data_IF_783122417744
#
_entry.id   IF_783122417744
#
_cell.length_a   1.000
_cell.length_b   1.000
_cell.length_c   1.000
_cell.angle_alpha   90.00
_cell.angle_beta   90.00
_cell.angle_gamma   90.00
#
_symmetry.space_group_name_H-M   'P 1'
#
loop_
_entity.id
_entity.type
_entity.pdbx_description
1 polymer ?
#
# COMPACT_ATOMS: atom_id res chain seq x y z
N UNK A 1 17.34 -33.99 64.95
CA UNK A 1 17.62 -32.79 64.80
C UNK A 1 16.48 -32.12 63.36
N UNK A 2 16.30 -30.65 63.61
CA UNK A 2 15.62 -29.99 63.07
C UNK A 2 14.76 -30.22 61.45
N UNK A 3 13.27 -29.19 62.15
CA UNK A 3 12.18 -29.28 61.13
C UNK A 3 12.91 -28.08 59.80
N UNK A 4 12.02 -28.12 59.02
CA UNK A 4 11.30 -26.75 58.55
C UNK A 4 9.98 -27.23 57.67
N UNK A 5 9.05 -26.98 58.04
CA UNK A 5 7.83 -26.39 57.13
C UNK A 5 8.35 -25.39 56.61
N UNK A 6 7.83 -24.90 55.30
CA UNK A 6 7.18 -23.84 54.66
C UNK A 6 7.08 -24.06 53.52
N UNK A 7 6.34 -23.72 52.30
CA UNK A 7 5.21 -22.14 52.54
C UNK A 7 4.16 -22.62 51.03
N UNK A 8 2.78 -22.53 52.05
CA UNK A 8 2.10 -22.31 50.94
C UNK A 8 2.03 -20.82 50.08
N UNK A 9 2.06 -20.76 48.89
CA UNK A 9 1.62 -19.54 48.15
C UNK A 9 0.67 -19.63 46.80
N UNK A 10 -0.42 -19.47 46.95
CA UNK A 10 -1.53 -18.97 46.66
C UNK A 10 -1.13 -18.65 44.78
N UNK A 11 -1.88 -19.76 43.72
CA UNK A 11 -2.21 -19.22 42.45
C UNK A 11 -2.70 -17.95 42.63
N UNK A 12 -2.05 -16.85 41.92
CA UNK A 12 -3.04 -16.09 41.77
C UNK A 12 -3.08 -15.61 40.22
N UNK A 13 -4.30 -15.86 39.70
CA UNK A 13 -4.92 -15.74 38.29
C UNK A 13 -5.48 -14.11 37.92
N UNK A 14 -4.85 -13.38 37.21
CA UNK A 14 -4.89 -12.10 36.67
C UNK A 14 -5.79 -12.14 35.55
N UNK A 15 -7.13 -12.51 35.29
CA UNK A 15 -7.57 -12.04 33.91
C UNK A 15 -7.40 -10.64 33.77
N UNK A 16 -5.95 -10.79 32.71
CA UNK A 16 -5.48 -9.16 32.03
C UNK A 16 -6.85 -8.97 30.95
N UNK A 17 -7.79 -8.19 31.09
CA UNK A 17 -8.27 -7.33 30.03
C UNK A 17 -7.97 -6.16 29.36
N UNK A 18 -7.18 -6.67 28.30
CA UNK A 18 -7.02 -6.12 27.13
C UNK A 18 -8.15 -5.52 26.18
N UNK A 19 -8.41 -4.50 26.66
CA UNK A 19 -8.73 -2.84 26.47
C UNK A 19 -8.96 -3.83 24.50
N UNK A 20 -10.40 -3.89 24.46
CA UNK A 20 -10.58 -3.11 22.51
C UNK A 20 -10.74 -1.71 22.29
N UNK A 21 -9.70 -1.59 21.60
CA UNK A 21 -8.91 -0.38 19.90
C UNK A 21 -9.70 -1.16 19.01
N UNK A 22 -10.92 -0.26 18.55
CA UNK A 22 -11.26 -0.66 17.51
C UNK A 22 -10.20 0.02 16.00
N UNK A 23 -9.05 -0.74 16.11
CA UNK A 23 -8.14 -1.11 15.01
C UNK A 23 -9.50 -0.71 13.87
N UNK A 24 -9.26 0.11 13.30
CA UNK A 24 -9.79 0.96 11.75
C UNK A 24 -8.33 0.05 11.09
N UNK A 25 -8.96 -0.88 10.32
CA UNK A 25 -7.73 -1.69 9.35
C UNK A 25 -7.30 -0.63 8.30
N UNK A 26 -6.60 0.51 8.51
CA UNK A 26 -5.94 0.69 7.00
C UNK A 26 -5.32 -0.42 6.31
N UNK A 27 -5.87 -0.30 4.75
CA UNK A 27 -5.06 -0.82 3.76
C UNK A 27 -3.56 -1.16 3.85
N UNK A 28 -2.35 -2.05 4.45
CA UNK A 28 -0.82 -1.78 4.56
C UNK A 28 -0.67 -1.61 2.81
N UNK A 29 -0.55 -1.02 2.19
CA UNK A 29 0.57 -0.56 0.87
C UNK A 29 2.07 -1.53 1.27
N UNK A 30 2.43 -2.16 1.40
CA UNK A 30 3.86 -2.63 1.52
C UNK A 30 4.63 -2.03 -0.22
N UNK A 31 5.27 -0.99 0.22
CA UNK A 31 6.33 -0.46 -0.82
C UNK A 31 7.31 -1.53 -0.92
N UNK A 32 7.25 -1.62 -2.81
CA UNK A 32 8.70 -2.98 -2.77
C UNK A 32 8.38 -2.65 -4.05
N UNK A 33 10.06 -2.34 -4.12
CA UNK A 33 10.80 -3.12 -5.36
C UNK A 33 10.67 -2.63 -6.57
N UNK A 34 11.11 -1.17 -6.71
CA UNK A 34 11.19 -0.52 -7.71
C UNK A 34 12.69 -0.11 -7.79
N UNK A 35 13.51 -0.17 -8.83
CA UNK A 35 14.84 0.74 -8.59
C UNK A 35 14.42 2.46 -8.56
N UNK A 36 14.28 2.68 -7.30
CA UNK A 36 13.76 3.91 -6.42
C UNK A 36 14.84 5.04 -7.51
N UNK A 37 14.95 5.25 -8.82
CA UNK A 37 15.42 6.12 -9.33
C UNK A 37 14.78 7.72 -9.25
N UNK A 38 14.45 7.66 -7.93
CA UNK A 38 14.26 9.14 -7.16
C UNK A 38 14.47 10.60 -8.01
N UNK A 39 15.73 10.63 -8.42
CA UNK A 39 16.24 11.89 -9.68
C UNK A 39 15.02 11.82 -10.67
N UNK A 40 14.00 11.12 -11.18
CA UNK A 40 12.98 11.28 -12.56
C UNK A 40 11.64 11.35 -11.86
N UNK A 41 11.12 11.06 -10.66
CA UNK A 41 9.94 11.50 -9.89
C UNK A 41 9.39 10.89 -8.89
N UNK A 42 8.57 10.33 -8.52
CA UNK A 42 7.68 9.89 -7.11
C UNK A 42 6.55 9.33 -7.49
N UNK A 43 5.95 8.45 -7.46
CA UNK A 43 4.29 8.38 -6.88
C UNK A 43 4.22 7.92 -5.43
N UNK A 44 3.18 8.54 -4.90
CA UNK A 44 2.63 8.54 -3.99
C UNK A 44 1.34 7.96 -3.35
N UNK A 45 0.91 6.79 -2.72
CA UNK A 45 -0.36 6.27 -2.96
C UNK A 45 -0.93 7.79 -1.76
N UNK A 46 -1.87 8.12 -1.43
CA UNK A 46 -2.32 9.34 -0.95
C UNK A 46 -3.50 8.55 0.40
N UNK A 47 -4.55 7.67 -0.32
CA UNK A 47 -5.58 7.46 0.44
C UNK A 47 -6.35 6.36 -0.49
N UNK A 48 -7.36 5.60 -0.07
CA UNK A 48 -8.27 4.76 -0.55
C UNK A 48 -9.93 5.61 0.12
N UNK A 49 -10.79 5.51 -1.23
CA UNK A 49 -11.65 7.00 -1.00
C UNK A 49 -13.20 6.22 -1.96
N UNK A 50 -13.88 5.09 -1.10
CA UNK A 50 -14.88 4.87 -2.20
C UNK A 50 -14.80 4.47 -3.19
N UNK A 51 -14.27 3.04 -2.79
CA UNK A 51 -13.21 2.38 -3.32
C UNK A 51 -12.40 2.63 -5.13
N UNK A 52 -12.15 4.16 -4.63
CA UNK A 52 -11.06 4.54 -5.84
C UNK A 52 -9.56 4.50 -4.82
N UNK A 53 -8.84 4.17 -5.50
CA UNK A 53 -7.13 4.06 -5.06
C UNK A 53 -6.80 5.53 -5.24
N UNK A 54 -6.34 6.43 -4.76
CA UNK A 54 -5.58 7.95 -4.79
C UNK A 54 -4.11 7.89 -5.00
N UNK A 55 -3.70 8.19 -5.88
CA UNK A 55 -2.48 8.43 -6.04
C UNK A 55 -1.95 9.75 -6.60
N UNK A 56 -0.81 10.21 -6.62
CA UNK A 56 -0.13 11.63 -6.50
C UNK A 56 1.12 11.57 -7.33
N UNK A 57 1.41 11.63 -8.63
CA UNK A 57 2.14 10.94 -9.74
C UNK A 57 3.29 12.65 -9.92
N UNK A 58 4.45 12.23 -9.98
CA UNK A 58 4.93 13.28 -9.81
C UNK A 58 6.38 13.27 -10.54
N UNK A 59 6.82 13.52 -11.65
CA UNK A 59 7.48 13.46 -12.64
C UNK A 59 8.46 14.85 -12.68
N UNK A 60 9.97 15.13 -12.87
CA UNK A 60 11.22 15.72 -12.97
C UNK A 60 11.78 15.50 -14.29
N UNK A 61 12.82 16.07 -15.01
CA UNK A 61 13.59 15.86 -15.68
C UNK A 61 13.03 15.37 -17.18
N UNK A 62 12.07 15.78 -17.24
CA UNK A 62 11.20 14.64 -18.19
C UNK A 62 11.97 15.46 -19.53
N UNK A 63 12.25 15.14 -20.94
CA UNK A 63 13.28 15.54 -21.89
C UNK A 63 12.39 16.04 -22.66
N UNK A 64 12.56 17.05 -23.81
CA UNK A 64 12.08 17.74 -24.23
C UNK A 64 11.32 17.31 -25.30
N UNK A 65 11.18 16.23 -26.18
CA UNK A 65 10.57 14.71 -26.78
C UNK A 65 9.25 14.51 -26.09
N UNK A 66 9.24 14.80 -24.77
CA UNK A 66 8.38 13.78 -23.72
C UNK A 66 8.27 12.86 -22.85
N UNK A 67 7.86 12.26 -22.59
CA UNK A 67 8.06 10.80 -21.94
C UNK A 67 5.96 10.37 -22.24
N UNK A 68 6.19 9.24 -22.24
CA UNK A 68 4.69 8.13 -22.20
C UNK A 68 4.53 7.70 -20.86
N UNK A 69 3.56 8.26 -20.07
CA UNK A 69 3.03 7.52 -18.55
C UNK A 69 2.11 6.23 -19.01
N UNK A 70 2.22 5.47 -18.37
CA UNK A 70 0.92 4.11 -18.39
C UNK A 70 0.89 3.22 -17.02
N UNK A 71 -0.02 3.35 -16.89
CA UNK A 71 -0.49 2.86 -15.71
C UNK A 71 -1.31 1.13 -15.92
N UNK A 72 -0.80 -0.08 -15.44
CA UNK A 72 -1.11 -1.17 -15.37
C UNK A 72 -1.79 -2.08 -14.47
N UNK A 73 -2.06 -2.89 -14.70
CA UNK A 73 -2.72 -4.13 -13.57
C UNK A 73 -2.11 -5.20 -13.42
N UNK A 74 -1.98 -6.02 -12.35
CA UNK A 74 -1.20 -7.35 -12.39
C UNK A 74 -1.00 -8.21 -13.73
N UNK A 75 -2.04 -7.80 -14.63
CA UNK A 75 -2.12 -8.60 -15.55
C UNK A 75 -1.72 -8.27 -16.38
N UNK A 76 -1.20 -7.15 -16.83
CA UNK A 76 -0.45 -6.07 -17.47
C UNK A 76 -1.22 -5.35 -18.16
N UNK A 77 -2.83 -5.54 -18.16
CA UNK A 77 -3.69 -4.63 -18.34
C UNK A 77 -3.52 -3.64 -18.33
N UNK A 78 -3.65 -2.60 -19.77
CA UNK A 78 -3.74 -0.83 -19.53
C UNK A 78 -4.83 -0.75 -19.02
N UNK A 79 -4.93 0.17 -17.72
CA UNK A 79 -5.66 1.15 -16.94
C UNK A 79 -5.33 2.22 -18.02
N UNK A 80 -4.55 2.95 -17.99
CA UNK A 80 -4.51 4.30 -18.26
C UNK A 80 -3.03 4.57 -19.11
N UNK A 81 -3.19 5.15 -20.27
CA UNK A 81 -2.01 6.06 -20.81
C UNK A 81 -1.99 7.59 -21.06
N UNK A 82 -0.94 7.89 -20.95
CA UNK A 82 -0.83 9.80 -21.34
C UNK A 82 0.69 9.65 -21.87
N UNK A 83 0.69 10.75 -22.48
CA UNK A 83 1.76 11.44 -23.23
C UNK A 83 1.61 12.91 -22.43
N UNK A 84 2.85 13.04 -22.54
CA UNK A 84 3.69 14.33 -21.48
C UNK A 84 4.60 14.98 -22.06
N UNK A 85 4.40 16.01 -22.24
CA UNK A 85 5.18 16.97 -23.30
C UNK A 85 5.99 18.50 -22.28
N UNK A 86 5.77 17.66 -21.30
CA UNK A 86 6.56 19.38 -20.40
C UNK A 86 7.43 18.77 -19.62
N UNK A 87 8.81 19.30 -18.98
CA UNK A 87 9.68 19.63 -18.14
C UNK A 87 9.74 18.50 -17.11
N UNK A 88 8.11 18.96 -16.44
CA UNK A 88 7.91 18.54 -15.39
C UNK A 88 6.52 17.81 -15.17
N UNK A 89 5.68 17.16 -14.70
CA UNK A 89 4.26 16.81 -14.48
C UNK A 89 3.72 16.39 -13.16
N UNK A 90 2.97 16.73 -12.22
CA UNK A 90 2.08 16.43 -11.51
C UNK A 90 0.69 16.24 -11.68
N UNK A 91 0.36 14.73 -10.63
CA UNK A 91 -1.00 14.99 -11.62
C UNK A 91 -1.89 13.87 -10.45
N UNK A 92 -2.68 13.91 -9.69
CA UNK A 92 -4.06 12.88 -9.03
C UNK A 92 -4.27 11.73 -9.65
N UNK A 93 -4.19 10.93 -9.41
CA UNK A 93 -5.07 9.76 -10.47
C UNK A 93 -5.79 9.27 -9.49
N UNK A 94 -6.95 9.08 -9.66
CA UNK A 94 -8.31 7.90 -8.71
C UNK A 94 -8.64 6.81 -9.80
N UNK A 95 -7.57 5.61 -9.44
CA UNK A 95 -8.16 4.38 -9.74
C UNK A 95 -9.67 3.18 -8.77
N UNK A 96 -10.56 2.98 -9.73
CA UNK A 96 -11.48 2.11 -9.39
C UNK A 96 -10.39 0.61 -8.44
N UNK A 97 -10.68 -0.06 -7.50
CA UNK A 97 -10.02 -0.50 -7.09
C UNK A 97 -10.02 -2.38 -7.62
N UNK A 98 -11.49 -2.01 -8.43
CA UNK A 98 -11.92 -3.05 -8.74
C UNK A 98 -11.33 -4.60 -9.05
N UNK A 99 -10.80 -5.29 -8.00
CA UNK A 99 -10.04 -6.71 -7.43
C UNK A 99 -8.45 -6.94 -8.49
N UNK A 100 -8.20 -5.08 -8.16
CA UNK A 100 -6.26 -4.78 -8.76
C UNK A 100 -5.93 -5.48 -7.88
N UNK A 101 -5.13 -6.39 -6.99
CA UNK A 101 -4.00 -6.66 -6.56
C UNK A 101 -2.58 -6.23 -6.62
N UNK A 102 -2.59 -5.70 -7.82
CA UNK A 102 -1.16 -4.49 -8.24
C UNK A 102 -1.25 -3.93 -9.23
N UNK A 103 -0.80 -2.62 -8.84
CA UNK A 103 -0.69 -1.33 -10.00
C UNK A 103 0.92 -1.31 -10.60
N UNK A 104 1.01 -1.07 -11.11
CA UNK A 104 2.38 -0.55 -11.86
C UNK A 104 2.49 0.68 -12.87
N UNK A 105 3.05 1.55 -12.50
CA UNK A 105 3.09 2.88 -12.82
C UNK A 105 4.94 2.91 -13.56
N UNK A 106 4.66 3.42 -15.29
CA UNK A 106 5.68 3.52 -16.13
C UNK A 106 5.71 4.58 -16.58
N UNK A 107 6.48 5.35 -17.29
CA UNK A 107 7.17 6.87 -17.78
C UNK A 107 8.49 6.29 -18.58
N UNK A 108 7.92 6.07 -19.97
CA UNK A 108 9.15 5.85 -20.52
C UNK A 108 9.56 6.97 -21.64
N UNK A 109 10.57 7.44 -21.81
CA UNK A 109 10.61 8.16 -23.11
C UNK A 109 12.55 8.53 -23.80
N UNK A 110 12.76 9.11 -24.40
CA UNK A 110 14.54 9.03 -24.97
C UNK A 110 15.10 9.41 -23.78
N UNK A 111 16.24 7.97 -23.25
CA UNK A 111 16.93 8.31 -22.32
C UNK A 111 16.11 9.04 -21.29
N UNK A 112 14.70 8.03 -20.87
CA UNK A 112 14.09 9.00 -19.65
C UNK A 112 13.65 7.39 -19.11
N UNK A 113 13.88 6.80 -18.17
CA UNK A 113 12.82 5.86 -17.19
C UNK A 113 12.49 6.33 -16.02
N UNK A 114 11.10 5.99 -15.72
CA UNK A 114 10.75 5.81 -14.77
C UNK A 114 9.86 4.56 -14.05
N UNK A 115 10.33 3.99 -13.13
CA UNK A 115 8.75 2.74 -12.86
C UNK A 115 8.36 2.52 -11.50
N UNK A 116 7.55 2.65 -11.15
CA UNK A 116 6.75 2.06 -9.67
C UNK A 116 6.20 1.40 -9.76
N UNK A 117 5.75 0.15 -8.69
CA UNK A 117 4.55 -0.72 -8.63
C UNK A 117 4.09 -1.15 -7.07
N UNK A 118 2.77 -0.72 -7.26
CA UNK A 118 2.33 -0.94 -5.52
C UNK A 118 1.86 -2.11 -5.56
N UNK A 119 1.83 -3.44 -4.80
CA UNK A 119 1.00 -3.87 -4.24
C UNK A 119 0.13 -4.19 -3.16
N UNK A 120 -1.58 -4.39 -3.45
CA UNK A 120 -2.32 -3.99 -3.16
C UNK A 120 -3.12 -4.67 -2.06
N UNK A 121 -2.47 -5.42 -0.63
CA UNK A 121 -2.48 -6.54 -0.19
C UNK A 121 -3.99 -5.99 1.16
N UNK A 122 -4.98 -6.62 0.66
CA UNK A 122 -6.33 -6.19 1.35
C UNK A 122 -6.64 -7.31 2.57
N UNK A 123 -6.18 -7.23 3.65
CA UNK A 123 -6.87 -8.20 4.88
C UNK A 123 -8.02 -8.61 4.90
N UNK A 124 -8.44 -9.18 4.08
CA UNK A 124 -10.10 -9.80 4.34
C UNK A 124 -10.13 -10.63 5.60
N UNK A 125 -10.63 -9.82 6.49
CA UNK A 125 -11.21 -10.42 7.45
C UNK A 125 -12.76 -10.53 7.88
N UNK A 126 -12.47 -11.81 7.66
CA UNK A 126 -14.12 -12.77 7.37
C UNK A 126 -14.32 -12.55 9.04
N UNK A 127 -15.22 -11.73 9.14
CA UNK A 127 -16.08 -12.19 10.34
C UNK A 127 -17.10 -12.91 10.58
N UNK A 128 -16.84 -14.34 10.86
CA UNK A 128 -17.54 -15.51 11.19
C UNK A 128 -17.91 -15.23 12.73
N UNK A 129 -19.45 -14.68 12.03
CA UNK A 129 -19.85 -13.86 12.86
C UNK A 129 -21.19 -16.35 13.08
N UNK A 130 -20.40 -16.14 14.58
CA UNK A 130 -20.77 -17.43 15.69
C UNK A 130 -21.67 -17.36 16.21
N UNK A 131 -23.06 -16.85 15.80
CA UNK A 131 -24.51 -16.93 16.74
C UNK A 131 -24.41 -18.29 17.39
N UNK A 132 -24.06 -18.34 18.70
CA UNK A 132 -24.72 -19.27 19.69
C UNK A 132 -26.06 -19.24 19.77
N UNK A 133 -26.06 -20.53 19.26
CA UNK A 133 -27.83 -20.96 19.92
C UNK A 133 -28.16 -21.19 21.44
#
# INVERSE_FOLDING_TARGET
MKSLNQLFKKALVLPLICISVLSFSQPELNESAGDKNAENGSIEFVKLENDMLVFKVSLSQIPARGCQLQITNENGDMIFEKKINSSSFEQIYRIERNNISKLNFAATGKNFRFSESFNLRFKVEEKIEVSKL
#
